data_IF_990354780983
#
_entry.id   IF_990354780983
#
_cell.length_a   1.000
_cell.length_b   1.000
_cell.length_c   1.000
_cell.angle_alpha   90.00
_cell.angle_beta   90.00
_cell.angle_gamma   90.00
#
_symmetry.space_group_name_H-M   'P 1'
#
loop_
_entity.id
_entity.type
_entity.pdbx_description
1 polymer ?
#
# COMPACT_ATOMS: atom_id res chain seq x y z
N UNK A 1 17.55 -50.05 -26.79
CA UNK A 1 16.47 -49.67 -26.58
C UNK A 1 16.32 -48.66 -25.66
N UNK A 2 17.77 -48.30 -24.95
CA UNK A 2 18.02 -47.06 -24.13
C UNK A 2 18.04 -45.94 -24.26
N UNK A 3 18.15 -46.01 -25.78
CA UNK A 3 18.75 -44.31 -26.72
C UNK A 3 17.62 -43.78 -26.88
N UNK A 4 16.32 -44.32 -27.23
CA UNK A 4 14.85 -43.71 -27.37
C UNK A 4 14.28 -42.55 -25.82
N UNK A 5 14.24 -43.23 -24.80
CA UNK A 5 14.58 -42.71 -23.90
C UNK A 5 14.68 -41.10 -23.39
N UNK A 6 16.17 -41.64 -23.30
CA UNK A 6 17.24 -40.19 -22.88
C UNK A 6 16.64 -38.79 -23.90
N UNK A 7 16.43 -39.21 -25.35
CA UNK A 7 15.71 -38.52 -26.33
C UNK A 7 14.54 -37.87 -25.79
N UNK A 8 13.64 -38.30 -25.63
CA UNK A 8 12.64 -38.09 -25.09
C UNK A 8 12.39 -37.50 -23.74
N UNK A 9 13.13 -37.65 -22.98
CA UNK A 9 13.49 -36.99 -21.72
C UNK A 9 13.91 -35.64 -22.02
N UNK A 10 15.17 -35.79 -22.66
CA UNK A 10 15.74 -34.42 -23.15
C UNK A 10 15.13 -33.41 -23.99
N UNK A 11 13.89 -33.92 -24.68
CA UNK A 11 13.42 -32.99 -25.44
C UNK A 11 12.10 -32.71 -24.54
N UNK A 12 11.53 -33.46 -23.42
CA UNK A 12 10.52 -32.84 -22.89
C UNK A 12 10.84 -31.87 -22.05
N UNK A 13 12.32 -31.69 -21.41
CA UNK A 13 12.86 -30.79 -20.57
C UNK A 13 13.07 -29.69 -21.61
N UNK A 14 13.62 -29.69 -22.43
CA UNK A 14 13.78 -28.57 -23.43
C UNK A 14 12.20 -27.70 -23.71
N UNK A 15 11.35 -28.87 -23.85
CA UNK A 15 10.17 -27.93 -24.07
C UNK A 15 9.42 -27.74 -22.34
N UNK A 16 9.47 -27.99 -21.21
CA UNK A 16 10.05 -27.43 -20.07
C UNK A 16 10.84 -26.15 -19.67
N UNK A 17 11.58 -26.05 -20.29
CA UNK A 17 12.54 -24.85 -20.15
C UNK A 17 12.45 -23.90 -21.12
N UNK A 18 11.66 -24.24 -22.45
CA UNK A 18 10.78 -23.38 -23.12
C UNK A 18 9.58 -22.96 -23.06
N UNK A 19 8.64 -23.49 -22.11
CA UNK A 19 7.53 -23.17 -21.46
C UNK A 19 7.91 -22.29 -20.64
N UNK A 20 9.24 -21.97 -19.67
CA UNK A 20 9.76 -20.81 -19.15
C UNK A 20 9.80 -19.84 -20.14
N UNK A 21 8.92 -19.68 -20.71
CA UNK A 21 9.63 -18.02 -21.04
C UNK A 21 8.69 -16.91 -20.47
N UNK A 22 10.20 -16.36 -20.56
CA UNK A 22 10.54 -14.96 -19.60
C UNK A 22 9.04 -14.47 -19.47
N UNK A 23 8.16 -14.50 -17.94
CA UNK A 23 7.06 -13.95 -18.09
C UNK A 23 6.85 -12.56 -18.44
N UNK A 24 6.60 -11.80 -19.46
CA UNK A 24 6.89 -10.66 -19.25
C UNK A 24 6.42 -9.52 -18.53
N UNK A 25 7.32 -9.12 -17.97
CA UNK A 25 7.04 -8.07 -16.95
C UNK A 25 6.35 -7.19 -17.46
N UNK A 26 5.33 -6.77 -17.13
CA UNK A 26 4.50 -5.52 -17.88
C UNK A 26 4.66 -4.40 -16.92
N UNK A 27 4.14 -3.28 -17.91
CA UNK A 27 4.53 -2.11 -17.69
C UNK A 27 3.52 -1.59 -16.99
N UNK A 28 3.40 -0.45 -15.86
CA UNK A 28 2.30 0.62 -15.67
C UNK A 28 1.31 0.35 -16.27
N UNK A 29 1.35 1.01 -18.29
CA UNK A 29 0.33 1.72 -18.70
C UNK A 29 0.13 -0.19 -19.38
N UNK A 30 0.63 -1.09 -19.33
CA UNK A 30 -0.03 -2.06 -20.03
C UNK A 30 -0.99 -2.47 -18.94
N UNK A 31 -0.37 -2.25 -17.21
CA UNK A 31 -1.53 -2.80 -16.15
C UNK A 31 -2.57 -1.71 -16.06
N UNK A 32 -2.59 -0.49 -16.20
CA UNK A 32 -3.97 0.42 -16.21
C UNK A 32 -4.78 0.26 -17.21
N UNK A 33 -4.28 -0.09 -18.64
CA UNK A 33 -4.92 -0.89 -19.84
C UNK A 33 -5.56 -2.42 -19.78
N UNK A 34 -5.32 -3.12 -18.62
CA UNK A 34 -5.23 -4.52 -18.36
C UNK A 34 -6.50 -4.13 -17.09
N UNK A 35 -6.23 -3.81 -16.02
CA UNK A 35 -7.09 -3.73 -15.37
C UNK A 35 -8.29 -4.07 -15.15
N UNK A 36 -9.25 -5.13 -14.94
CA UNK A 36 -10.41 -5.25 -15.28
C UNK A 36 -11.60 -4.72 -14.76
N UNK A 37 -12.17 -4.15 -15.26
CA UNK A 37 -13.69 -4.09 -14.30
C UNK A 37 -14.21 -4.58 -13.36
N UNK A 38 -14.36 -3.94 -12.82
CA UNK A 38 -14.70 -5.01 -11.50
C UNK A 38 -14.51 -5.19 -10.27
N UNK A 39 -14.60 -6.04 -9.22
CA UNK A 39 -14.39 -6.25 -7.93
C UNK A 39 -13.08 -6.77 -7.50
N UNK A 40 -12.40 -7.16 -8.41
CA UNK A 40 -11.01 -7.05 -7.96
C UNK A 40 -10.21 -6.11 -7.70
N UNK A 41 -9.12 -5.79 -6.55
CA UNK A 41 -8.33 -4.99 -6.11
C UNK A 41 -6.79 -5.85 -6.81
N UNK A 42 -6.13 -5.11 -7.62
CA UNK A 42 -4.64 -5.41 -8.48
C UNK A 42 -3.53 -4.76 -8.35
N UNK A 43 -2.29 -4.79 -7.44
CA UNK A 43 -1.22 -4.01 -7.92
C UNK A 43 -0.57 -4.52 -8.76
N UNK A 44 0.47 -3.50 -9.35
CA UNK A 44 1.97 -3.91 -9.90
C UNK A 44 2.82 -4.05 -8.93
N UNK A 45 3.45 -5.36 -8.53
CA UNK A 45 4.93 -5.19 -8.44
C UNK A 45 6.34 -5.60 -8.78
N UNK A 46 6.74 -4.81 -9.41
CA UNK A 46 7.74 -5.02 -10.40
C UNK A 46 7.41 -5.79 -11.71
N UNK A 47 6.27 -5.18 -12.48
CA UNK A 47 5.88 -5.74 -13.86
C UNK A 47 5.28 -7.14 -13.21
N UNK A 48 5.03 -8.01 -12.11
CA UNK A 48 3.96 -8.87 -11.34
C UNK A 48 2.80 -8.39 -11.06
N UNK A 49 1.62 -8.90 -11.30
CA UNK A 49 0.65 -8.81 -10.92
C UNK A 49 0.40 -9.03 -9.65
N UNK A 50 -0.07 -8.55 -8.92
CA UNK A 50 -0.78 -9.10 -7.65
C UNK A 50 -2.31 -8.78 -7.45
N UNK A 51 -2.98 -10.10 -6.90
CA UNK A 51 -4.20 -9.79 -6.66
C UNK A 51 -4.34 -9.54 -4.95
N UNK A 52 -5.03 -8.55 -4.52
CA UNK A 52 -5.38 -8.39 -3.28
C UNK A 52 -6.83 -8.62 -2.53
N UNK A 53 -6.40 -9.90 -1.95
CA UNK A 53 -7.34 -10.39 -1.76
C UNK A 53 -7.64 -10.06 -0.37
N UNK A 54 -8.62 -9.11 0.43
CA UNK A 54 -8.97 -8.45 1.09
C UNK A 54 -10.30 -9.29 2.26
N UNK A 55 -10.22 -9.32 4.00
CA UNK A 55 -10.85 -9.61 4.38
C UNK A 55 -12.02 -8.50 4.70
N UNK A 56 -12.82 -9.27 5.23
CA UNK A 56 -14.03 -7.84 6.06
C UNK A 56 -13.47 -6.71 6.83
N UNK A 57 -12.87 -7.82 7.81
CA UNK A 57 -12.43 -7.41 8.94
C UNK A 57 -11.20 -5.89 8.51
N UNK A 58 -10.58 -6.54 7.41
CA UNK A 58 -9.68 -5.25 7.07
C UNK A 58 -9.89 -4.24 6.91
N UNK A 59 -11.06 -4.10 5.37
CA UNK A 59 -11.85 -3.30 5.09
C UNK A 59 -12.56 -2.57 5.90
N UNK A 60 -13.08 -3.26 7.19
CA UNK A 60 -13.43 -2.56 8.57
C UNK A 60 -12.42 -1.31 8.84
N UNK A 61 -11.44 -2.08 9.57
CA UNK A 61 -10.59 -1.55 9.57
C UNK A 61 -9.99 0.28 9.06
N UNK A 62 -9.82 -0.11 7.76
CA UNK A 62 -9.69 1.05 6.57
C UNK A 62 -10.90 1.93 6.74
N UNK A 63 -11.84 1.57 6.41
CA UNK A 63 -13.12 1.96 6.33
C UNK A 63 -13.28 3.12 7.32
N UNK A 64 -13.23 2.49 8.68
CA UNK A 64 -13.45 3.41 9.84
C UNK A 64 -12.45 4.75 10.00
N UNK A 65 -11.41 4.06 9.41
CA UNK A 65 -9.85 5.19 9.53
C UNK A 65 -10.39 6.24 8.31
N UNK A 66 -10.37 5.92 7.51
CA UNK A 66 -11.31 6.93 6.16
C UNK A 66 -12.35 7.84 6.85
N UNK A 67 -13.57 7.58 7.51
CA UNK A 67 -14.31 8.00 8.04
C UNK A 67 -14.13 9.02 9.35
N UNK A 68 -13.41 8.54 10.07
CA UNK A 68 -12.87 9.67 11.27
C UNK A 68 -11.58 10.60 10.54
N UNK A 69 -11.21 10.11 9.64
CA UNK A 69 -10.64 11.64 8.97
C UNK A 69 -10.88 12.14 8.09
N UNK A 70 -12.11 11.96 7.70
CA UNK A 70 -13.01 12.67 6.82
C UNK A 70 -13.77 13.29 7.80
N UNK A 71 -13.89 13.55 9.46
CA UNK A 71 -14.49 14.23 9.90
C UNK A 71 -13.46 15.10 10.22
N UNK A 72 -12.25 14.71 10.82
CA UNK A 72 -11.34 15.78 10.93
C UNK A 72 -11.10 16.95 9.39
N UNK A 73 -11.15 16.36 8.25
CA UNK A 73 -10.80 17.15 7.13
C UNK A 73 -11.90 18.43 7.02
N UNK A 74 -13.12 17.60 7.49
CA UNK A 74 -14.27 18.69 7.58
C UNK A 74 -14.03 19.73 8.44
N UNK A 75 -14.07 19.10 9.58
CA UNK A 75 -14.06 20.00 10.99
C UNK A 75 -12.93 21.08 10.92
N UNK A 76 -11.55 20.54 9.96
CA UNK A 76 -10.31 21.53 9.71
C UNK A 76 -10.84 22.56 8.77
N UNK A 77 -11.45 22.18 7.62
CA UNK A 77 -11.63 22.97 6.39
C UNK A 77 -10.39 22.62 5.71
N UNK A 78 -10.01 21.15 5.97
CA UNK A 78 -8.70 21.11 4.84
C UNK A 78 -8.85 20.33 3.30
N UNK A 79 -8.06 21.21 2.78
CA UNK A 79 -8.00 21.01 1.08
C UNK A 79 -8.09 19.55 0.35
N UNK A 80 -8.53 18.56 1.76
CA UNK A 80 -8.33 17.23 1.12
C UNK A 80 -9.57 16.56 1.03
N UNK A 81 -9.08 15.18 0.12
CA UNK A 81 -10.08 13.94 0.22
C UNK A 81 -9.76 12.97 0.44
N UNK A 82 -10.22 11.67 0.32
CA UNK A 82 -9.87 10.22 0.16
C UNK A 82 -10.84 9.99 -0.75
N UNK A 83 -10.49 9.46 -1.88
CA UNK A 83 -11.07 8.81 -3.11
C UNK A 83 -11.45 7.36 -2.81
N UNK A 84 -12.31 6.91 -3.64
CA UNK A 84 -12.25 5.18 -3.04
C UNK A 84 -11.24 4.22 -3.25
N UNK A 85 -10.24 4.85 -4.51
CA UNK A 85 -9.37 4.16 -4.87
C UNK A 85 -8.30 4.89 -5.73
N UNK A 86 -7.17 4.79 -5.51
CA UNK A 86 -6.09 5.41 -6.30
C UNK A 86 -4.73 4.93 -6.44
N UNK A 87 -4.27 4.78 -7.96
CA UNK A 87 -2.75 4.12 -7.79
C UNK A 87 -1.84 5.18 -7.38
N UNK A 88 -0.57 4.43 -6.80
CA UNK A 88 0.34 5.61 -6.52
C UNK A 88 1.73 4.91 -7.71
N UNK A 89 1.94 5.74 -8.01
CA UNK A 89 3.21 5.14 -8.84
C UNK A 89 4.44 5.35 -8.85
N UNK A 90 5.16 4.48 -8.08
CA UNK A 90 7.08 4.63 -7.56
C UNK A 90 7.58 6.12 -8.46
N UNK A 91 8.33 6.57 -7.94
CA UNK A 91 8.89 7.68 -8.43
C UNK A 91 10.12 7.18 -9.73
N UNK A 92 10.75 5.72 -9.36
CA UNK A 92 11.89 5.35 -10.43
C UNK A 92 11.00 4.12 -11.25
N UNK A 93 10.28 3.93 -10.89
CA UNK A 93 9.44 2.62 -11.64
C UNK A 93 8.31 2.74 -12.45
N UNK A 94 8.67 2.19 -14.21
CA UNK A 94 7.47 1.97 -14.51
C UNK A 94 7.23 0.71 -15.00
N UNK A 95 6.94 0.11 -13.81
CA UNK A 95 6.69 -1.34 -13.72
C UNK A 95 6.11 -1.30 -12.40
N UNK A 96 5.55 -0.48 -11.74
CA UNK A 96 5.00 -0.97 -10.70
C UNK A 96 4.06 0.25 -10.56
N UNK A 97 3.37 -0.03 -9.58
CA UNK A 97 1.93 1.23 -8.98
C UNK A 97 1.08 0.42 -7.83
N UNK A 98 0.59 0.47 -7.00
CA UNK A 98 0.24 0.49 -5.85
C UNK A 98 -0.99 0.90 -5.39
N UNK A 99 -2.19 0.44 -4.46
CA UNK A 99 -3.50 0.71 -4.26
C UNK A 99 -3.39 0.79 -2.70
N UNK A 100 -3.20 2.10 -1.83
CA UNK A 100 -3.20 2.00 -0.79
C UNK A 100 -4.89 1.70 0.04
N UNK A 101 -5.01 1.31 0.74
CA UNK A 101 -5.62 1.00 1.86
C UNK A 101 -6.72 2.33 2.29
N UNK A 102 -6.27 3.11 2.61
CA UNK A 102 -6.48 4.61 2.65
C UNK A 102 -5.33 5.50 2.29
N UNK A 103 -5.48 6.34 1.11
CA UNK A 103 -5.11 7.23 0.43
C UNK A 103 -5.61 9.04 0.71
N UNK A 104 -4.70 9.80 1.25
CA UNK A 104 -5.44 11.25 1.44
C UNK A 104 -5.32 12.06 0.45
N UNK A 105 -5.73 12.52 -0.30
CA UNK A 105 -5.45 13.85 -1.73
C UNK A 105 -5.62 15.23 -1.35
N UNK A 106 -4.26 15.95 -2.26
CA UNK A 106 -4.78 17.52 -1.71
C UNK A 106 -5.15 18.30 -2.94
N UNK A 107 -6.44 18.12 -2.85
CA UNK A 107 -6.63 18.77 -4.07
C UNK A 107 -6.41 20.23 -4.56
N UNK A 108 -5.27 21.27 -3.84
CA UNK A 108 -4.63 21.81 -4.98
C UNK A 108 -3.41 21.48 -5.71
N UNK A 109 -2.76 20.17 -5.54
CA UNK A 109 -1.58 19.72 -6.29
C UNK A 109 -2.42 19.09 -7.52
N UNK A 110 -3.52 18.18 -7.48
CA UNK A 110 -4.46 17.25 -8.50
C UNK A 110 -4.11 18.33 -9.88
N UNK A 111 -4.22 19.54 -10.07
CA UNK A 111 -3.79 20.09 -11.31
C UNK A 111 -2.54 20.11 -11.78
N UNK A 112 -1.09 19.46 -11.15
CA UNK A 112 0.41 19.12 -11.64
C UNK A 112 0.00 18.10 -12.07
N UNK A 113 -1.33 16.93 -11.88
CA UNK A 113 -1.23 15.30 -12.07
C UNK A 113 -1.70 14.54 -13.32
N UNK A 114 -0.74 14.35 -14.16
CA UNK A 114 -0.89 13.69 -15.35
C UNK A 114 -2.04 13.17 -15.40
N UNK A 115 -2.00 11.80 -14.46
CA UNK A 115 -2.57 10.41 -14.69
C UNK A 115 -4.08 11.01 -13.80
N UNK A 116 -4.05 11.67 -13.35
CA UNK A 116 -5.10 11.65 -12.39
C UNK A 116 -6.52 11.65 -12.71
N UNK A 117 -6.83 12.37 -14.20
CA UNK A 117 -8.12 12.57 -14.29
C UNK A 117 -8.58 11.21 -15.38
N UNK A 118 -7.64 11.13 -16.08
CA UNK A 118 -8.08 9.70 -16.89
C UNK A 118 -7.88 8.46 -16.10
N UNK A 119 -7.16 8.13 -15.39
CA UNK A 119 -6.42 6.94 -14.57
C UNK A 119 -6.24 6.57 -13.17
N UNK A 120 -6.93 7.73 -12.16
CA UNK A 120 -7.00 7.67 -11.76
C UNK A 120 -5.37 7.13 -10.59
N UNK A 121 -4.39 7.75 -10.84
CA UNK A 121 -3.26 7.56 -10.86
C UNK A 121 -2.67 8.88 -9.90
N UNK A 122 -1.03 8.52 -9.20
CA UNK A 122 -1.12 9.69 -8.41
C UNK A 122 0.61 9.60 -9.25
N UNK A 123 1.22 10.45 -8.81
CA UNK A 123 2.38 10.59 -9.38
C UNK A 123 3.55 11.29 -8.99
N UNK A 124 3.22 12.28 -8.16
CA UNK A 124 3.85 13.15 -7.03
C UNK A 124 3.30 13.32 -5.92
N UNK A 125 4.48 12.95 -4.97
CA UNK A 125 4.20 13.36 -3.02
C UNK A 125 4.07 14.22 -2.77
N UNK A 126 3.22 15.14 -3.49
CA UNK A 126 3.00 16.31 -2.99
C UNK A 126 1.53 16.44 -3.06
N UNK A 127 1.05 15.70 -3.79
CA UNK A 127 -0.54 15.12 -3.68
C UNK A 127 -0.88 14.40 -2.93
N UNK A 128 -0.20 13.65 -1.98
CA UNK A 128 -0.42 13.04 -0.81
C UNK A 128 0.16 13.09 0.36
N UNK A 129 -0.63 14.04 1.12
CA UNK A 129 0.03 14.56 2.76
C UNK A 129 -0.11 12.85 3.37
N UNK A 130 -0.56 12.33 2.99
CA UNK A 130 -1.06 10.60 4.07
C UNK A 130 -1.12 9.86 3.17
N UNK A 131 -0.14 8.81 3.28
CA UNK A 131 -1.13 6.85 2.76
C UNK A 131 -1.18 6.29 4.28
N UNK A 132 -2.03 5.21 4.32
CA UNK A 132 -2.12 4.60 5.27
C UNK A 132 -2.21 3.25 4.43
N UNK A 133 -1.70 1.85 4.57
CA UNK A 133 -1.99 0.52 4.47
C UNK A 133 -2.07 0.10 6.12
N UNK A 134 -3.42 -1.17 5.66
CA UNK A 134 -3.42 -2.07 7.13
C UNK A 134 -2.80 -3.04 6.91
N UNK A 135 -2.04 -4.16 7.73
CA UNK A 135 -1.13 -5.19 7.85
C UNK A 135 -2.21 -6.02 7.22
N UNK A 136 -1.82 -6.96 6.15
CA UNK A 136 -2.20 -8.36 6.15
C UNK A 136 -1.23 -9.34 5.98
N UNK A 137 -1.24 -10.52 5.29
CA UNK A 137 -0.09 -11.48 5.82
C UNK A 137 1.23 -11.70 5.44
N UNK A 138 1.12 -10.47 4.11
CA UNK A 138 1.96 -9.68 3.17
C UNK A 138 2.98 -8.81 3.85
N UNK A 139 3.07 -8.64 4.99
CA UNK A 139 3.37 -7.34 5.73
C UNK A 139 5.11 -7.02 5.27
N UNK A 140 5.36 -7.77 4.93
CA UNK A 140 6.78 -6.95 3.96
C UNK A 140 6.98 -6.10 3.20
N UNK A 141 5.91 -5.93 2.33
CA UNK A 141 5.18 -5.15 1.42
C UNK A 141 5.64 -3.80 2.10
N UNK A 142 4.38 -3.86 2.80
CA UNK A 142 4.21 -2.56 3.35
C UNK A 142 5.24 -1.63 4.34
N UNK A 143 6.18 -2.86 5.48
CA UNK A 143 7.39 -2.59 5.98
C UNK A 143 8.46 -2.16 5.39
N UNK A 144 8.59 -2.93 4.52
CA UNK A 144 10.00 -2.56 3.50
C UNK A 144 10.18 -1.87 1.86
N UNK A 145 9.03 -2.73 1.11
CA UNK A 145 9.10 -2.29 0.02
C UNK A 145 8.52 -0.54 -0.54
N UNK A 146 6.93 -0.93 0.26
CA UNK A 146 5.81 0.31 0.12
C UNK A 146 6.50 1.67 0.96
N UNK A 147 7.21 0.86 2.31
CA UNK A 147 8.10 2.40 3.09
C UNK A 147 9.12 3.05 2.14
N UNK A 148 10.14 2.16 1.75
CA UNK A 148 11.02 2.76 0.74
C UNK A 148 10.57 3.73 -0.43
N UNK A 149 9.59 2.97 -1.04
CA UNK A 149 9.30 3.65 -2.24
C UNK A 149 8.11 4.99 -1.66
N UNK A 150 7.61 4.97 -0.71
CA UNK A 150 6.51 6.22 -0.07
C UNK A 150 7.87 7.09 0.24
N UNK A 151 8.49 6.71 1.41
CA UNK A 151 9.61 7.86 1.13
C UNK A 151 11.06 8.27 0.11
N UNK A 152 10.88 7.46 -1.01
CA UNK A 152 11.55 8.14 -2.06
C UNK A 152 10.30 9.05 -2.56
N UNK A 153 9.42 8.93 -2.71
CA UNK A 153 8.04 10.14 -3.34
C UNK A 153 7.99 10.91 -2.80
N UNK A 154 8.17 10.64 -1.47
CA UNK A 154 8.41 12.10 -0.75
C UNK A 154 6.99 12.39 0.13
N UNK A 155 5.95 11.00 0.02
CA UNK A 155 4.61 11.48 0.74
C UNK A 155 4.96 11.67 2.68
N UNK A 156 4.89 12.86 2.93
CA UNK A 156 4.28 13.47 4.44
C UNK A 156 4.24 12.59 5.26
N UNK A 157 3.28 11.47 5.36
CA UNK A 157 3.14 10.79 6.18
C UNK A 157 2.50 9.31 5.88
N UNK A 158 3.11 8.33 6.40
CA UNK A 158 3.07 7.07 6.01
C UNK A 158 2.35 5.95 7.14
N UNK A 159 1.31 5.60 7.15
CA UNK A 159 1.04 4.98 8.35
C UNK A 159 0.68 3.05 8.05
N UNK A 160 1.01 2.26 9.15
CA UNK A 160 1.12 1.15 8.64
C UNK A 160 0.56 0.83 10.08
N UNK A 161 -1.09 0.30 9.86
CA UNK A 161 -1.80 -0.27 10.65
C UNK A 161 -1.70 -2.05 10.43
N UNK A 162 -0.96 -2.15 11.50
CA UNK A 162 -0.61 -3.69 12.31
C UNK A 162 -1.51 -3.98 13.50
N UNK A 163 -2.74 -4.41 13.33
CA UNK A 163 -4.06 -4.83 14.35
C UNK A 163 -3.80 -6.07 14.77
N UNK A 164 -3.32 -6.95 13.93
CA UNK A 164 -2.84 -8.41 14.43
C UNK A 164 -1.76 -8.77 15.01
N UNK A 165 -0.82 -8.00 14.82
CA UNK A 165 0.70 -8.25 15.15
C UNK A 165 1.44 -9.17 14.28
N UNK A 166 0.91 -9.05 12.97
CA UNK A 166 1.86 -9.93 12.12
C UNK A 166 3.26 -9.21 11.45
N UNK A 167 3.35 -7.92 12.00
CA UNK A 167 4.86 -7.50 11.17
C UNK A 167 5.92 -8.57 11.77
N UNK A 168 7.25 -7.98 11.01
CA UNK A 168 8.69 -8.21 12.05
C UNK A 168 8.82 -7.95 13.25
N UNK A 169 9.33 -8.54 14.06
CA UNK A 169 10.08 -8.07 15.51
C UNK A 169 10.62 -6.65 16.00
N UNK A 170 11.02 -6.88 14.59
CA UNK A 170 12.11 -4.97 14.61
C UNK A 170 11.19 -3.96 14.45
N UNK A 171 9.91 -3.96 14.00
CA UNK A 171 9.17 -2.89 13.74
C UNK A 171 8.11 -3.27 14.76
N UNK A 172 7.31 -4.31 15.55
CA UNK A 172 6.54 -4.39 16.43
C UNK A 172 6.94 -5.01 17.82
N UNK A 173 7.99 -5.24 17.73
CA UNK A 173 8.83 -5.68 19.06
C UNK A 173 8.70 -7.45 19.30
N UNK A 174 9.36 -7.53 20.66
CA UNK A 174 9.76 -9.05 21.20
C UNK A 174 8.46 -9.12 22.52
N UNK A 175 7.63 -9.76 22.83
CA UNK A 175 6.57 -10.75 21.96
C UNK A 175 6.36 -9.34 20.67
N UNK A 176 5.40 -10.11 19.87
CA UNK A 176 5.06 -9.41 18.91
C UNK A 176 3.60 -8.61 19.40
N UNK A 177 3.30 -7.14 19.25
CA UNK A 177 2.28 -6.85 19.67
C UNK A 177 1.15 -5.94 18.80
N UNK A 178 -0.02 -5.70 18.75
CA UNK A 178 -0.62 -5.09 17.78
C UNK A 178 0.51 -3.52 17.88
N UNK A 179 0.64 -2.81 16.62
CA UNK A 179 1.01 -1.59 16.59
C UNK A 179 0.63 -0.89 15.42
N UNK A 180 0.56 0.36 15.75
CA UNK A 180 0.24 1.34 14.72
C UNK A 180 1.84 2.24 14.32
N UNK A 181 2.31 2.13 13.23
CA UNK A 181 3.82 2.84 13.01
C UNK A 181 3.19 3.74 12.06
N UNK A 182 3.94 5.00 12.73
CA UNK A 182 3.29 6.34 12.06
C UNK A 182 4.91 6.86 11.30
N UNK A 183 4.67 6.44 10.24
CA UNK A 183 6.06 7.36 9.53
C UNK A 183 6.02 8.56 9.38
N UNK A 184 6.70 9.85 9.64
CA UNK A 184 6.98 11.38 9.40
C UNK A 184 7.73 11.42 8.56
N UNK A 185 7.55 12.47 7.14
CA UNK A 185 8.10 13.13 6.70
C UNK A 185 9.66 14.43 7.60
N UNK A 186 10.35 13.86 8.02
CA UNK A 186 11.34 15.12 8.55
C UNK A 186 12.71 15.05 7.73
N UNK A 187 12.91 16.40 7.17
CA UNK A 187 14.93 16.59 6.80
C UNK A 187 15.03 15.57 5.13
N UNK A 188 13.73 14.64 4.80
CA UNK A 188 14.09 14.44 3.58
C UNK A 188 13.93 12.46 3.96
N UNK A 189 13.41 12.56 5.31
CA UNK A 189 13.84 11.02 5.71
C UNK A 189 12.39 10.28 6.99
N UNK A 190 12.27 9.43 6.46
CA UNK A 190 11.23 9.10 7.63
C UNK A 190 11.63 8.99 9.37
N UNK A 191 10.97 9.64 10.18
CA UNK A 191 11.07 9.07 10.94
C UNK A 191 9.57 8.87 12.13
N UNK A 192 10.28 7.77 12.93
CA UNK A 192 9.21 6.59 12.92
C UNK A 192 8.60 6.62 14.35
N UNK A 193 7.26 6.88 14.42
CA UNK A 193 6.38 6.78 15.64
C UNK A 193 5.67 5.18 16.40
N UNK A 194 5.78 4.64 17.27
CA UNK A 194 5.32 3.75 17.94
C UNK A 194 4.03 4.01 18.68
N UNK A 195 2.35 3.60 18.13
CA UNK A 195 1.22 4.09 18.78
C UNK A 195 0.70 2.32 19.04
N UNK A 196 0.34 2.19 21.11
CA UNK A 196 -0.29 0.76 21.03
C UNK A 196 -1.10 1.21 22.26
N UNK A 197 -1.55 0.21 22.58
CA UNK A 197 -2.70 0.46 23.40
C UNK A 197 -3.82 1.32 23.35
N UNK A 198 -3.64 2.10 24.47
CA UNK A 198 -4.06 3.11 24.60
C UNK A 198 -3.69 4.49 24.35
N UNK A 199 -2.52 4.34 23.49
CA UNK A 199 -1.83 5.10 22.92
C UNK A 199 -2.52 6.52 22.24
N UNK A 200 -2.82 8.04 21.87
CA UNK A 200 -3.06 8.70 20.93
C UNK A 200 -2.64 8.50 19.99
N UNK A 201 -3.34 8.09 18.91
CA UNK A 201 -2.25 8.69 17.66
C UNK A 201 -1.73 10.10 17.32
N UNK A 202 -0.73 10.19 17.01
CA UNK A 202 -0.03 11.75 16.48
C UNK A 202 -0.03 11.80 15.35
N UNK A 203 -0.51 12.76 14.73
CA UNK A 203 -0.21 13.19 13.39
C UNK A 203 0.02 14.73 12.76
N UNK A 204 0.84 14.82 11.86
CA UNK A 204 1.83 15.96 12.06
C UNK A 204 0.40 16.93 10.48
N UNK A 205 -0.20 15.80 9.69
CA UNK A 205 -1.36 16.13 8.95
C UNK A 205 -2.72 16.80 9.97
N UNK A 206 -3.00 16.00 11.25
CA UNK A 206 -4.03 16.17 12.25
C UNK A 206 -3.75 16.53 13.49
N UNK A 207 -2.89 17.03 13.85
CA UNK A 207 -2.25 17.53 15.10
C UNK A 207 -3.41 16.75 16.31
N UNK A 208 -4.70 17.70 16.28
CA UNK A 208 -5.72 17.25 17.03
C UNK A 208 -7.06 15.86 17.03
N UNK A 209 -6.31 15.24 15.88
CA UNK A 209 -7.11 13.85 15.85
C UNK A 209 -7.30 13.17 16.87
N UNK A 210 -8.31 12.53 18.20
CA UNK A 210 -8.52 11.90 19.27
C UNK A 210 -8.91 10.77 18.68
N UNK A 211 -7.73 9.79 17.74
CA UNK A 211 -8.19 8.76 17.76
C UNK A 211 -6.83 7.65 18.57
N UNK A 212 -7.18 6.70 19.53
CA UNK A 212 -6.06 5.89 20.09
C UNK A 212 -6.11 4.97 19.09
N UNK A 213 -4.92 3.79 19.82
CA UNK A 213 -4.58 2.51 18.82
C UNK A 213 -5.36 1.38 19.13
N UNK A 214 -5.91 1.19 20.55
CA UNK A 214 -6.72 0.49 21.10
C UNK A 214 -8.18 0.65 19.77
N UNK A 215 -8.94 1.63 19.84
CA UNK A 215 -10.33 2.21 19.27
C UNK A 215 -9.65 1.67 17.74
N UNK A 216 -8.97 1.48 17.28
CA UNK A 216 -8.46 1.09 15.35
C UNK A 216 -8.25 -0.63 15.91
N UNK A 217 -7.75 -1.64 16.73
CA UNK A 217 -7.55 -2.24 17.19
C UNK A 217 -8.57 -3.11 17.30
N UNK A 218 -9.59 -2.75 18.13
CA UNK A 218 -10.87 -3.42 18.54
C UNK A 218 -11.91 -3.29 16.90
N UNK A 219 -11.97 -2.70 16.26
CA UNK A 219 -12.41 -3.31 15.12
C UNK A 219 -12.08 -4.09 14.47
N UNK A 220 -10.79 -4.72 14.53
CA UNK A 220 -9.89 -5.85 13.93
C UNK A 220 -10.64 -7.35 14.94
N UNK A 221 -11.42 -7.28 16.09
CA UNK A 221 -11.60 -7.86 17.00
C UNK A 221 -13.26 -8.15 16.78
N UNK A 222 -14.02 -7.57 15.77
CA UNK A 222 -15.71 -8.03 15.95
C UNK A 222 -15.94 -8.66 14.94
#
# INVERSE_FOLDING_TARGET
MYNFGLKLLKAMMETVLESESEAKLMTLEEFLDWVPDGYGRYELHQGVVKEMQLTGTHEQVAGEIAAELTLEIRRLQLPYFIPRQCIIKPIDSDNSGYIPDVTLINKNALENEPMWKKRSTITQGESLPLVIEVVSTNWQDDYLMKLSEYEKLGIQEYWIIDYLGLGGRRYIGNPKQPTISVYQMIDDEYMVNLFREHDRIQSAIFPELNLTAAQIFELGES
#
